data_IF_530936624700
#
_entry.id   IF_530936624700
#
_cell.length_a   1.000
_cell.length_b   1.000
_cell.length_c   1.000
_cell.angle_alpha   90.00
_cell.angle_beta   90.00
_cell.angle_gamma   90.00
#
_symmetry.space_group_name_H-M   'P 1'
#
loop_
_entity.id
_entity.type
_entity.pdbx_description
1 polymer ?
2 polymer ?
3 polymer ?
4 non-polymer ?
5 non-polymer ?
6 water ?
#
# COMPACT_ATOMS: atom_id res chain seq x y z
N UNK A 1 -9.50 -8.96 -25.35
CA UNK A 1 -10.52 -8.47 -26.24
C UNK A 1 -11.19 -7.21 -25.75
N UNK A 2 -11.45 -7.12 -24.44
CA UNK A 2 -12.04 -5.92 -23.84
C UNK A 2 -11.14 -5.40 -22.70
N UNK A 3 -10.68 -4.16 -22.85
CA UNK A 3 -9.80 -3.50 -21.88
C UNK A 3 -10.60 -2.45 -21.11
N UNK A 4 -10.44 -2.43 -19.78
CA UNK A 4 -11.07 -1.42 -18.92
C UNK A 4 -10.07 -0.33 -18.54
N UNK A 5 -10.50 0.92 -18.70
CA UNK A 5 -9.68 2.09 -18.37
C UNK A 5 -10.42 2.98 -17.38
N UNK A 6 -9.82 3.17 -16.21
CA UNK A 6 -10.36 4.04 -15.18
C UNK A 6 -9.71 5.41 -15.24
N UNK A 7 -10.54 6.43 -15.47
CA UNK A 7 -10.09 7.82 -15.58
C UNK A 7 -10.86 8.73 -14.62
N UNK A 8 -10.16 9.58 -13.85
CA UNK A 8 -8.69 9.59 -13.78
C UNK A 8 -8.17 8.57 -12.75
N UNK A 9 -6.85 8.36 -12.74
CA UNK A 9 -6.21 7.45 -11.78
C UNK A 9 -6.28 7.97 -10.34
N UNK A 10 -6.15 9.28 -10.19
CA UNK A 10 -6.29 9.97 -8.90
C UNK A 10 -7.40 11.02 -9.02
N UNK A 11 -8.39 10.92 -8.13
CA UNK A 11 -9.51 11.86 -8.08
C UNK A 11 -9.53 12.57 -6.73
N UNK A 12 -9.61 13.90 -6.78
CA UNK A 12 -9.63 14.74 -5.60
C UNK A 12 -10.97 15.43 -5.46
N UNK A 13 -11.63 15.25 -4.32
CA UNK A 13 -12.93 15.85 -4.06
C UNK A 13 -13.01 16.50 -2.68
N UNK A 14 -13.52 17.72 -2.65
CA UNK A 14 -13.76 18.46 -1.41
C UNK A 14 -14.96 17.86 -0.66
N UNK A 15 -15.01 18.00 0.69
CA UNK A 15 -16.20 17.57 1.43
C UNK A 15 -17.47 18.29 0.96
N UNK A 16 -18.51 17.51 0.67
CA UNK A 16 -19.79 18.01 0.16
C UNK A 16 -19.96 17.97 -1.35
N UNK A 17 -18.84 17.91 -2.07
CA UNK A 17 -18.80 17.93 -3.54
C UNK A 17 -19.36 16.65 -4.17
N UNK A 18 -19.92 16.80 -5.38
CA UNK A 18 -20.36 15.67 -6.20
C UNK A 18 -19.16 15.03 -6.89
N UNK A 19 -19.10 13.71 -6.84
CA UNK A 19 -17.96 12.92 -7.37
C UNK A 19 -18.48 11.93 -8.42
N UNK A 20 -17.87 11.93 -9.61
CA UNK A 20 -18.14 10.92 -10.63
C UNK A 20 -16.83 10.37 -11.19
N UNK A 21 -16.67 9.04 -11.10
CA UNK A 21 -15.53 8.35 -11.69
C UNK A 21 -15.97 7.36 -12.77
N UNK A 22 -15.24 7.34 -13.88
CA UNK A 22 -15.65 6.59 -15.07
C UNK A 22 -14.78 5.35 -15.28
N UNK A 23 -15.43 4.27 -15.69
CA UNK A 23 -14.77 3.05 -16.16
C UNK A 23 -15.15 2.85 -17.62
N UNK A 24 -14.19 3.07 -18.51
CA UNK A 24 -14.39 2.97 -19.94
C UNK A 24 -13.94 1.61 -20.46
N UNK A 25 -14.77 1.00 -21.29
CA UNK A 25 -14.46 -0.28 -21.92
C UNK A 25 -14.16 -0.09 -23.40
N UNK A 26 -13.21 -0.87 -23.93
CA UNK A 26 -12.81 -0.77 -25.35
C UNK A 26 -13.86 -1.33 -26.32
N UNK A 27 -14.76 -2.14 -25.78
CA UNK A 27 -15.95 -2.63 -26.49
C UNK A 27 -17.09 -2.75 -25.49
N UNK A 28 -18.32 -2.86 -26.01
CA UNK A 28 -19.55 -2.88 -25.20
C UNK A 28 -19.54 -3.98 -24.14
N UNK A 29 -19.93 -3.62 -22.91
CA UNK A 29 -20.15 -4.57 -21.82
C UNK A 29 -21.54 -4.35 -21.21
N UNK A 30 -22.15 -5.42 -20.72
CA UNK A 30 -23.55 -5.39 -20.27
C UNK A 30 -23.74 -4.96 -18.81
N UNK A 31 -22.65 -4.95 -18.05
CA UNK A 31 -22.67 -4.62 -16.62
C UNK A 31 -21.30 -4.12 -16.16
N UNK A 32 -21.27 -3.51 -14.98
CA UNK A 32 -20.04 -3.19 -14.29
C UNK A 32 -20.19 -3.41 -12.79
N UNK A 33 -19.22 -4.11 -12.21
CA UNK A 33 -19.14 -4.24 -10.76
C UNK A 33 -18.11 -3.25 -10.23
N UNK A 34 -18.35 -2.78 -9.01
CA UNK A 34 -17.47 -1.83 -8.34
C UNK A 34 -17.11 -2.32 -6.94
N UNK A 35 -15.83 -2.18 -6.59
CA UNK A 35 -15.31 -2.60 -5.30
C UNK A 35 -14.56 -1.46 -4.62
N UNK A 36 -14.82 -1.30 -3.32
CA UNK A 36 -14.13 -0.30 -2.49
C UNK A 36 -13.02 -0.96 -1.67
N UNK A 37 -11.83 -0.35 -1.71
CA UNK A 37 -10.72 -0.82 -0.88
C UNK A 37 -10.00 0.32 -0.15
N UNK A 38 -9.89 0.16 1.17
CA UNK A 38 -9.08 1.02 2.02
C UNK A 38 -7.81 0.27 2.42
N UNK A 39 -6.76 1.02 2.77
CA UNK A 39 -5.45 0.45 3.13
C UNK A 39 -5.53 -0.62 4.21
N UNK A 40 -4.94 -1.78 3.92
CA UNK A 40 -4.81 -2.87 4.88
C UNK A 40 -5.97 -3.86 4.99
N UNK A 41 -7.02 -3.63 4.21
CA UNK A 41 -8.22 -4.51 4.24
C UNK A 41 -8.63 -5.00 2.84
N UNK A 42 -9.39 -6.09 2.82
CA UNK A 42 -9.92 -6.69 1.59
C UNK A 42 -10.83 -5.75 0.81
N UNK A 43 -10.90 -5.90 -0.53
CA UNK A 43 -11.92 -5.15 -1.29
C UNK A 43 -13.34 -5.55 -0.86
N UNK A 44 -14.23 -4.57 -0.83
CA UNK A 44 -15.65 -4.80 -0.50
C UNK A 44 -16.47 -4.58 -1.76
N UNK A 45 -17.41 -5.49 -2.04
CA UNK A 45 -18.41 -5.27 -3.08
C UNK A 45 -19.21 -4.01 -2.72
N UNK A 46 -19.24 -3.05 -3.64
CA UNK A 46 -19.82 -1.74 -3.35
C UNK A 46 -21.07 -1.48 -4.20
N UNK A 47 -20.90 -1.49 -5.52
CA UNK A 47 -22.01 -1.45 -6.47
C UNK A 47 -21.86 -2.64 -7.41
N UNK A 48 -22.94 -3.42 -7.55
CA UNK A 48 -22.95 -4.59 -8.42
C UNK A 48 -24.09 -4.48 -9.44
N UNK A 49 -23.96 -5.22 -10.55
CA UNK A 49 -24.89 -5.14 -11.70
C UNK A 49 -25.15 -3.68 -12.09
N UNK A 50 -24.07 -2.91 -12.22
CA UNK A 50 -24.07 -1.50 -12.67
C UNK A 50 -24.63 -0.47 -11.68
N UNK A 51 -25.71 -0.82 -10.99
CA UNK A 51 -26.51 0.16 -10.23
C UNK A 51 -26.96 -0.28 -8.85
N UNK A 52 -26.81 -1.57 -8.54
CA UNK A 52 -27.34 -2.12 -7.28
C UNK A 52 -26.33 -1.94 -6.15
N UNK A 53 -26.78 -1.30 -5.08
CA UNK A 53 -25.95 -1.05 -3.91
C UNK A 53 -25.91 -2.26 -2.99
N UNK A 54 -24.71 -2.63 -2.57
CA UNK A 54 -24.53 -3.70 -1.58
C UNK A 54 -25.10 -3.28 -0.22
N UNK A 55 -25.41 -4.27 0.62
CA UNK A 55 -25.95 -4.00 1.96
C UNK A 55 -24.95 -3.23 2.81
N UNK A 56 -25.41 -2.10 3.35
CA UNK A 56 -24.58 -1.24 4.19
C UNK A 56 -23.96 -0.04 3.47
N UNK A 57 -24.02 -0.05 2.14
CA UNK A 57 -23.52 1.06 1.32
C UNK A 57 -24.50 2.23 1.43
N UNK A 58 -24.02 3.42 1.86
CA UNK A 58 -24.88 4.60 2.04
C UNK A 58 -25.56 5.08 0.75
N UNK A 59 -26.70 5.73 0.89
CA UNK A 59 -27.57 6.17 -0.22
C UNK A 59 -26.95 7.24 -1.14
N UNK A 60 -25.92 7.93 -0.65
CA UNK A 60 -25.17 8.92 -1.45
C UNK A 60 -24.43 8.30 -2.65
N UNK A 61 -24.15 7.00 -2.56
CA UNK A 61 -23.55 6.25 -3.66
C UNK A 61 -24.60 5.80 -4.68
N UNK A 62 -24.24 5.90 -5.95
CA UNK A 62 -25.03 5.39 -7.07
C UNK A 62 -24.13 4.98 -8.23
N UNK A 63 -24.67 4.16 -9.13
CA UNK A 63 -23.93 3.74 -10.33
C UNK A 63 -24.80 3.69 -11.57
N UNK A 64 -24.18 3.84 -12.73
CA UNK A 64 -24.88 3.79 -14.00
C UNK A 64 -24.01 3.63 -15.22
N UNK A 65 -24.65 3.63 -16.38
CA UNK A 65 -23.98 3.49 -17.66
C UNK A 65 -24.49 2.34 -18.49
N UNK A 66 -23.89 2.18 -19.66
CA UNK A 66 -24.21 1.12 -20.63
C UNK A 66 -23.12 1.13 -21.69
N UNK A 67 -23.02 0.01 -22.43
CA UNK A 67 -22.10 -0.10 -23.56
C UNK A 67 -20.64 0.02 -23.19
N UNK A 68 -20.02 1.10 -23.63
CA UNK A 68 -18.57 1.33 -23.46
C UNK A 68 -18.21 2.25 -22.29
N UNK A 69 -19.21 2.75 -21.56
CA UNK A 69 -18.95 3.69 -20.47
C UNK A 69 -19.85 3.47 -19.25
N UNK A 70 -19.22 3.22 -18.11
CA UNK A 70 -19.89 3.02 -16.82
C UNK A 70 -19.29 3.95 -15.77
N UNK A 71 -20.06 4.27 -14.73
CA UNK A 71 -19.62 5.23 -13.71
C UNK A 71 -20.11 4.92 -12.29
N UNK A 72 -19.35 5.42 -11.31
CA UNK A 72 -19.72 5.42 -9.90
C UNK A 72 -19.83 6.87 -9.46
N UNK A 73 -20.94 7.22 -8.81
CA UNK A 73 -21.22 8.60 -8.40
C UNK A 73 -21.49 8.70 -6.90
N UNK A 74 -20.86 9.69 -6.26
CA UNK A 74 -21.17 10.11 -4.89
C UNK A 74 -21.79 11.50 -4.96
N UNK A 75 -22.99 11.64 -4.40
CA UNK A 75 -23.74 12.91 -4.41
C UNK A 75 -23.07 14.00 -3.55
N UNK A 76 -22.61 13.60 -2.37
CA UNK A 76 -21.84 14.47 -1.49
C UNK A 76 -20.68 13.71 -0.86
N UNK A 77 -19.47 14.20 -1.13
CA UNK A 77 -18.24 13.58 -0.64
C UNK A 77 -18.08 13.74 0.86
N UNK A 78 -17.86 12.60 1.53
CA UNK A 78 -17.54 12.56 2.96
C UNK A 78 -16.14 11.97 3.14
N UNK A 79 -15.54 12.23 4.29
CA UNK A 79 -14.17 11.79 4.61
C UNK A 79 -14.00 10.26 4.56
N UNK A 80 -15.01 9.54 5.02
CA UNK A 80 -15.01 8.07 5.02
C UNK A 80 -15.07 7.43 3.62
N UNK A 81 -15.42 8.23 2.61
CA UNK A 81 -15.50 7.76 1.22
C UNK A 81 -14.14 7.69 0.53
N UNK A 82 -13.12 8.27 1.15
CA UNK A 82 -11.74 8.23 0.66
C UNK A 82 -11.23 6.79 0.66
N UNK A 83 -11.00 6.27 -0.56
CA UNK A 83 -10.61 4.88 -0.80
C UNK A 83 -10.25 4.70 -2.29
N UNK A 84 -9.78 3.51 -2.65
CA UNK A 84 -9.62 3.12 -4.05
C UNK A 84 -10.85 2.36 -4.51
N UNK A 85 -11.37 2.75 -5.68
CA UNK A 85 -12.52 2.10 -6.29
C UNK A 85 -12.10 1.40 -7.57
N UNK A 86 -12.32 0.08 -7.61
CA UNK A 86 -12.01 -0.75 -8.77
C UNK A 86 -13.28 -1.10 -9.50
N UNK A 87 -13.30 -0.86 -10.82
CA UNK A 87 -14.35 -1.41 -11.67
C UNK A 87 -13.94 -2.80 -12.14
N UNK A 88 -14.93 -3.63 -12.47
CA UNK A 88 -14.68 -5.05 -12.77
C UNK A 88 -15.80 -5.65 -13.63
N UNK A 89 -15.38 -6.44 -14.61
CA UNK A 89 -16.27 -7.12 -15.55
C UNK A 89 -15.55 -8.38 -16.03
N UNK A 90 -16.23 -9.53 -15.96
CA UNK A 90 -15.61 -10.84 -16.24
C UNK A 90 -15.27 -11.07 -17.71
N UNK A 91 -15.91 -10.32 -18.61
CA UNK A 91 -15.63 -10.40 -20.05
C UNK A 91 -14.43 -9.51 -20.43
N UNK A 92 -13.84 -8.84 -19.44
CA UNK A 92 -12.71 -7.95 -19.66
C UNK A 92 -11.37 -8.60 -19.27
N UNK A 93 -10.29 -8.14 -19.91
CA UNK A 93 -8.95 -8.70 -19.72
C UNK A 93 -7.90 -7.59 -19.61
N UNK A 94 -7.37 -7.31 -18.40
CA UNK A 94 -7.69 -8.02 -17.15
C UNK A 94 -9.09 -7.69 -16.62
N UNK A 95 -9.61 -8.56 -15.75
CA UNK A 95 -10.99 -8.44 -15.26
C UNK A 95 -11.22 -7.21 -14.37
N UNK A 96 -10.24 -6.85 -13.55
CA UNK A 96 -10.29 -5.65 -12.72
C UNK A 96 -9.63 -4.47 -13.43
N UNK A 97 -10.25 -3.30 -13.34
CA UNK A 97 -9.62 -2.04 -13.75
C UNK A 97 -8.50 -1.67 -12.81
N UNK A 98 -7.66 -0.72 -13.22
CA UNK A 98 -6.49 -0.30 -12.44
C UNK A 98 -6.83 0.44 -11.13
N UNK A 99 -8.06 0.93 -11.03
CA UNK A 99 -8.53 1.60 -9.81
C UNK A 99 -8.43 3.11 -9.87
N UNK A 100 -9.45 3.76 -9.29
CA UNK A 100 -9.43 5.21 -9.06
C UNK A 100 -9.25 5.45 -7.57
N UNK A 101 -8.12 6.04 -7.20
CA UNK A 101 -7.85 6.47 -5.84
C UNK A 101 -8.58 7.78 -5.61
N UNK A 102 -9.52 7.76 -4.67
CA UNK A 102 -10.29 8.95 -4.31
C UNK A 102 -9.77 9.52 -2.99
N UNK A 103 -9.32 10.76 -3.05
CA UNK A 103 -8.77 11.47 -1.89
C UNK A 103 -9.57 12.74 -1.60
N UNK A 104 -9.38 13.31 -0.41
CA UNK A 104 -9.97 14.61 -0.07
C UNK A 104 -9.16 15.73 -0.73
N UNK A 105 -9.89 16.69 -1.30
CA UNK A 105 -9.27 17.88 -1.90
C UNK A 105 -9.13 18.98 -0.86
N UNK A 106 -8.00 19.66 -0.91
CA UNK A 106 -7.73 20.86 -0.12
C UNK A 106 -6.87 21.82 -0.94
N UNK A 107 -6.59 23.00 -0.40
CA UNK A 107 -5.71 23.98 -1.06
C UNK A 107 -4.27 23.46 -1.11
N UNK A 108 -3.55 23.90 -2.14
CA UNK A 108 -2.13 23.55 -2.33
C UNK A 108 -1.31 24.02 -1.12
N UNK A 109 -0.54 23.10 -0.55
CA UNK A 109 0.37 23.41 0.55
C UNK A 109 1.77 22.91 0.20
N UNK A 110 2.73 23.82 0.24
CA UNK A 110 4.14 23.49 0.00
C UNK A 110 4.72 22.69 1.16
N UNK A 111 5.62 21.71 0.87
CA UNK A 111 6.23 20.97 1.97
C UNK A 111 7.21 21.81 2.78
N UNK A 112 7.25 21.55 4.08
CA UNK A 112 8.34 22.02 4.93
C UNK A 112 9.42 20.96 4.82
N UNK A 113 10.60 21.38 4.37
CA UNK A 113 11.70 20.47 4.02
C UNK A 113 12.78 20.48 5.09
N UNK A 114 13.24 19.29 5.47
CA UNK A 114 14.28 19.12 6.49
C UNK A 114 15.29 18.07 6.04
N UNK A 115 16.58 18.39 6.17
CA UNK A 115 17.66 17.43 5.87
C UNK A 115 18.37 16.97 7.15
N UNK A 116 18.66 15.67 7.23
CA UNK A 116 19.33 15.09 8.39
C UNK A 116 20.63 14.41 7.97
N UNK A 117 21.78 14.86 8.53
CA UNK A 117 23.07 14.18 8.31
C UNK A 117 23.08 12.80 8.95
N UNK A 118 23.96 11.88 8.47
CA UNK A 118 24.09 10.63 9.21
C UNK A 118 24.71 10.88 10.58
N UNK A 119 24.28 10.10 11.57
CA UNK A 119 24.80 10.18 12.93
C UNK A 119 26.21 9.59 12.98
N UNK A 120 27.00 10.03 13.95
CA UNK A 120 28.34 9.50 14.19
C UNK A 120 28.29 8.01 14.57
N UNK A 121 27.22 7.63 15.28
CA UNK A 121 26.95 6.24 15.65
C UNK A 121 26.87 5.32 14.43
N UNK A 122 26.14 5.75 13.40
CA UNK A 122 26.01 4.98 12.14
C UNK A 122 27.34 4.84 11.39
N UNK A 123 28.12 5.93 11.38
CA UNK A 123 29.41 5.97 10.67
C UNK A 123 30.42 4.93 11.17
N UNK A 124 30.23 4.44 12.39
CA UNK A 124 31.00 3.33 12.94
C UNK A 124 30.73 1.99 12.24
N UNK A 125 29.52 1.83 11.70
CA UNK A 125 29.09 0.58 11.05
C UNK A 125 29.54 0.43 9.58
N UNK A 126 30.06 1.52 9.01
CA UNK A 126 30.58 1.52 7.63
C UNK A 126 29.61 1.99 6.56
N UNK A 127 28.41 2.41 6.98
CA UNK A 127 27.37 2.91 6.06
C UNK A 127 26.88 4.29 6.53
N UNK A 128 26.43 5.11 5.58
CA UNK A 128 25.89 6.43 5.85
C UNK A 128 24.50 6.60 5.22
N UNK A 129 23.53 7.00 6.05
CA UNK A 129 22.17 7.27 5.60
C UNK A 129 21.86 8.75 5.78
N UNK A 130 21.49 9.41 4.68
CA UNK A 130 21.11 10.82 4.70
C UNK A 130 19.60 10.89 4.46
N UNK A 131 18.89 11.59 5.35
CA UNK A 131 17.42 11.59 5.33
C UNK A 131 16.85 12.97 5.02
N UNK A 132 15.86 13.00 4.14
CA UNK A 132 15.12 14.22 3.81
C UNK A 132 13.65 14.04 4.12
N UNK A 133 13.11 14.97 4.90
CA UNK A 133 11.69 14.98 5.25
C UNK A 133 10.96 16.10 4.51
N UNK A 134 9.84 15.73 3.89
CA UNK A 134 8.92 16.68 3.27
C UNK A 134 7.63 16.61 4.08
N UNK A 135 7.35 17.68 4.82
CA UNK A 135 6.29 17.66 5.83
C UNK A 135 5.04 18.43 5.44
N UNK A 136 3.90 17.77 5.60
CA UNK A 136 2.55 18.36 5.49
C UNK A 136 2.28 19.13 4.18
N UNK A 137 2.28 18.40 3.07
CA UNK A 137 2.07 18.99 1.75
C UNK A 137 0.84 18.44 1.01
N UNK A 138 0.33 19.23 0.06
CA UNK A 138 -0.74 18.83 -0.86
C UNK A 138 -0.56 19.57 -2.20
N UNK A 139 -0.72 18.92 -3.36
CA UNK A 139 -1.11 17.50 -3.52
C UNK A 139 0.00 16.48 -3.21
N UNK A 140 -0.31 15.20 -3.35
CA UNK A 140 0.60 14.09 -3.01
C UNK A 140 1.87 14.05 -3.86
N UNK A 141 1.76 14.41 -5.13
CA UNK A 141 2.88 14.38 -6.08
C UNK A 141 4.01 15.30 -5.64
N UNK A 142 5.21 14.73 -5.50
CA UNK A 142 6.42 15.47 -5.12
C UNK A 142 7.65 14.74 -5.64
N UNK A 143 8.67 15.50 -6.01
CA UNK A 143 9.93 14.97 -6.50
C UNK A 143 11.07 15.37 -5.56
N UNK A 144 11.87 14.38 -5.17
CA UNK A 144 13.07 14.59 -4.36
C UNK A 144 14.29 14.27 -5.22
N UNK A 145 15.19 15.24 -5.34
CA UNK A 145 16.45 15.07 -6.05
C UNK A 145 17.60 15.20 -5.06
N UNK A 146 18.32 14.10 -4.86
CA UNK A 146 19.52 14.11 -4.03
C UNK A 146 20.70 14.59 -4.86
N UNK A 147 21.46 15.51 -4.28
CA UNK A 147 22.66 16.05 -4.90
C UNK A 147 23.85 15.94 -3.93
N UNK A 148 24.92 15.33 -4.42
CA UNK A 148 26.17 15.19 -3.69
C UNK A 148 27.20 15.98 -4.47
N UNK A 149 27.73 17.05 -3.86
CA UNK A 149 28.60 18.04 -4.53
C UNK A 149 28.10 18.45 -5.93
N UNK A 150 26.82 18.83 -5.99
CA UNK A 150 26.11 19.23 -7.23
C UNK A 150 25.82 18.11 -8.25
N UNK A 151 26.31 16.90 -7.99
CA UNK A 151 26.01 15.74 -8.84
C UNK A 151 24.69 15.07 -8.43
N UNK A 152 23.79 14.96 -9.42
CA UNK A 152 22.46 14.36 -9.22
C UNK A 152 22.55 12.85 -9.01
N UNK A 153 21.95 12.40 -7.91
CA UNK A 153 21.96 10.99 -7.51
C UNK A 153 20.76 10.25 -8.08
N UNK A 154 20.97 8.98 -8.42
CA UNK A 154 19.92 8.12 -8.97
C UNK A 154 20.21 6.65 -8.65
N UNK A 155 19.17 5.92 -8.24
CA UNK A 155 19.31 4.49 -7.94
C UNK A 155 19.78 4.14 -6.54
N UNK A 156 20.22 5.15 -5.78
CA UNK A 156 20.73 4.96 -4.42
C UNK A 156 19.87 5.64 -3.33
N UNK A 157 18.57 5.82 -3.63
CA UNK A 157 17.62 6.36 -2.66
C UNK A 157 16.30 5.58 -2.62
N UNK A 158 15.66 5.62 -1.46
CA UNK A 158 14.32 5.04 -1.30
C UNK A 158 13.43 6.01 -0.52
N UNK A 159 12.14 5.97 -0.86
CA UNK A 159 11.16 6.85 -0.22
C UNK A 159 9.84 6.16 0.10
N UNK A 160 9.11 6.70 1.07
CA UNK A 160 7.74 6.31 1.35
C UNK A 160 6.90 7.52 1.77
N UNK A 161 5.59 7.38 1.62
CA UNK A 161 4.63 8.46 1.86
C UNK A 161 3.55 7.97 2.84
N UNK A 162 3.20 8.83 3.79
CA UNK A 162 2.11 8.56 4.73
C UNK A 162 0.75 8.64 4.04
N UNK A 163 -0.25 7.99 4.63
CA UNK A 163 -1.65 8.13 4.21
C UNK A 163 -2.12 9.56 4.47
N UNK A 164 -3.13 10.00 3.72
CA UNK A 164 -3.67 11.35 3.89
C UNK A 164 -4.09 11.59 5.33
N UNK A 165 -3.60 12.68 5.92
CA UNK A 165 -3.87 13.04 7.31
C UNK A 165 -5.35 13.38 7.50
N UNK A 166 -5.95 12.82 8.55
CA UNK A 166 -7.38 12.98 8.83
C UNK A 166 -7.77 14.39 9.28
N UNK A 167 -6.81 15.15 9.82
CA UNK A 167 -7.09 16.50 10.30
C UNK A 167 -6.90 17.60 9.24
N UNK A 168 -5.75 17.60 8.56
CA UNK A 168 -5.41 18.68 7.62
C UNK A 168 -5.37 18.30 6.13
N UNK A 169 -5.65 17.03 5.82
CA UNK A 169 -5.69 16.47 4.45
C UNK A 169 -4.36 16.52 3.67
N UNK A 170 -3.24 16.58 4.41
CA UNK A 170 -1.91 16.66 3.80
C UNK A 170 -1.21 15.29 3.77
N UNK A 171 -0.13 15.22 2.99
CA UNK A 171 0.75 14.07 2.94
C UNK A 171 2.13 14.45 3.45
N UNK A 172 2.90 13.45 3.89
CA UNK A 172 4.30 13.64 4.25
C UNK A 172 5.15 12.55 3.61
N UNK A 173 6.38 12.93 3.24
CA UNK A 173 7.32 12.03 2.55
C UNK A 173 8.67 12.00 3.26
N UNK A 174 9.23 10.79 3.34
CA UNK A 174 10.58 10.58 3.85
C UNK A 174 11.42 9.88 2.79
N UNK A 175 12.60 10.44 2.50
CA UNK A 175 13.54 9.86 1.55
C UNK A 175 14.90 9.63 2.21
N UNK A 176 15.49 8.48 1.95
CA UNK A 176 16.82 8.15 2.45
C UNK A 176 17.79 7.92 1.30
N UNK A 177 18.90 8.67 1.32
CA UNK A 177 20.05 8.41 0.45
C UNK A 177 21.03 7.54 1.22
N UNK A 178 21.40 6.41 0.62
CA UNK A 178 22.33 5.46 1.24
C UNK A 178 23.62 5.36 0.43
N UNK A 179 24.74 5.55 1.13
CA UNK A 179 26.06 5.40 0.55
C UNK A 179 27.02 4.85 1.62
N UNK A 180 28.13 4.26 1.18
CA UNK A 180 29.16 3.76 2.09
C UNK A 180 29.83 4.91 2.84
N UNK A 181 30.36 4.62 4.03
CA UNK A 181 31.12 5.60 4.82
C UNK A 181 32.28 6.18 4.01
N UNK A 182 32.99 5.30 3.29
CA UNK A 182 34.10 5.69 2.40
C UNK A 182 33.69 6.72 1.35
N UNK A 183 32.54 6.47 0.70
CA UNK A 183 31.96 7.41 -0.26
C UNK A 183 31.54 8.73 0.39
N UNK A 184 30.94 8.61 1.59
CA UNK A 184 30.47 9.78 2.36
C UNK A 184 31.60 10.74 2.72
N UNK A 185 32.74 10.18 3.15
CA UNK A 185 33.91 10.97 3.59
C UNK A 185 34.66 11.65 2.44
N UNK A 186 34.39 11.24 1.22
CA UNK A 186 35.05 11.77 0.01
C UNK A 186 34.30 12.96 -0.62
N UNK A 187 33.19 13.36 0.01
CA UNK A 187 32.38 14.48 -0.50
C UNK A 187 32.02 15.48 0.60
N UNK A 188 31.61 16.68 0.17
CA UNK A 188 31.39 17.80 1.10
C UNK A 188 29.94 18.24 1.25
N UNK A 189 29.28 18.59 0.14
CA UNK A 189 27.94 19.18 0.16
C UNK A 189 26.87 18.13 -0.15
N UNK A 190 25.96 17.96 0.80
CA UNK A 190 24.84 17.02 0.65
C UNK A 190 23.53 17.79 0.62
N UNK A 191 22.79 17.63 -0.48
CA UNK A 191 21.61 18.45 -0.75
C UNK A 191 20.39 17.63 -1.13
N UNK A 192 19.25 18.00 -0.53
CA UNK A 192 17.94 17.49 -0.89
C UNK A 192 17.16 18.60 -1.60
N UNK A 193 16.91 18.41 -2.90
CA UNK A 193 16.17 19.38 -3.72
C UNK A 193 14.75 18.88 -3.99
N UNK A 194 13.78 19.73 -3.67
CA UNK A 194 12.36 19.35 -3.67
C UNK A 194 11.55 20.10 -4.73
N UNK A 195 10.90 19.34 -5.61
CA UNK A 195 9.96 19.86 -6.60
C UNK A 195 8.53 19.52 -6.16
N UNK A 196 7.67 20.54 -6.13
CA UNK A 196 6.28 20.42 -5.72
C UNK A 196 5.43 21.55 -6.32
N UNK A 197 4.15 21.27 -6.58
CA UNK A 197 3.17 22.22 -7.12
C UNK A 197 3.13 23.58 -6.41
N UNK A 198 3.27 23.56 -5.07
CA UNK A 198 3.29 24.76 -4.25
C UNK A 198 4.63 25.48 -4.15
N UNK A 199 5.63 24.97 -4.87
CA UNK A 199 6.93 25.64 -4.97
C UNK A 199 7.12 26.17 -6.38
N UNK A 200 7.28 27.49 -6.48
CA UNK A 200 7.49 28.18 -7.76
C UNK A 200 8.81 27.77 -8.40
N UNK A 201 9.83 27.64 -7.57
CA UNK A 201 11.12 27.04 -7.92
C UNK A 201 11.45 25.96 -6.88
N UNK A 202 12.25 24.94 -7.27
CA UNK A 202 12.62 23.90 -6.28
C UNK A 202 13.36 24.48 -5.07
N UNK A 203 13.06 23.93 -3.89
CA UNK A 203 13.75 24.33 -2.65
C UNK A 203 14.80 23.30 -2.26
N UNK A 204 15.95 23.80 -1.82
CA UNK A 204 17.08 22.96 -1.48
C UNK A 204 17.49 23.18 -0.02
N UNK A 205 17.49 22.10 0.74
CA UNK A 205 18.07 22.08 2.08
C UNK A 205 19.37 21.30 2.00
N UNK A 206 20.41 21.86 2.61
CA UNK A 206 21.75 21.28 2.52
C UNK A 206 22.54 21.38 3.81
N UNK A 207 23.60 20.58 3.91
CA UNK A 207 24.59 20.64 4.97
C UNK A 207 25.97 20.31 4.40
N UNK A 208 27.02 20.82 5.07
CA UNK A 208 28.39 20.42 4.78
C UNK A 208 28.85 19.39 5.81
N UNK A 209 29.46 18.31 5.34
CA UNK A 209 29.99 17.25 6.19
C UNK A 209 31.07 17.80 7.12
N UNK A 210 30.90 17.58 8.43
CA UNK A 210 31.82 18.07 9.45
C UNK A 210 31.35 19.36 10.12
N UNK A 211 30.61 20.18 9.38
CA UNK A 211 30.09 21.45 9.87
C UNK A 211 28.68 21.29 10.43
N UNK B 1 -24.95 -15.90 7.54
CA UNK B 1 -24.27 -15.20 6.45
C UNK B 1 -23.06 -15.94 5.95
N UNK B 2 -22.77 -15.78 4.67
CA UNK B 2 -21.58 -16.37 4.03
C UNK B 2 -20.31 -15.73 4.62
N UNK B 3 -19.37 -16.57 5.04
CA UNK B 3 -18.09 -16.10 5.54
C UNK B 3 -16.93 -16.93 5.01
N UNK B 4 -15.83 -16.25 4.71
CA UNK B 4 -14.59 -16.88 4.25
C UNK B 4 -13.45 -16.42 5.16
N UNK B 5 -12.80 -17.40 5.79
CA UNK B 5 -11.67 -17.10 6.68
C UNK B 5 -10.40 -17.82 6.23
N UNK B 6 -9.34 -17.03 6.06
CA UNK B 6 -8.08 -17.50 5.52
C UNK B 6 -7.05 -17.79 6.62
N UNK B 7 -6.09 -18.66 6.28
CA UNK B 7 -4.93 -18.95 7.11
C UNK B 7 -4.01 -17.73 7.23
N UNK B 8 -3.20 -17.71 8.29
CA UNK B 8 -2.34 -16.57 8.61
C UNK B 8 -1.15 -16.35 7.69
N UNK B 9 -0.38 -15.27 7.93
CA UNK B 9 0.76 -14.88 7.08
C UNK B 9 1.83 -15.97 6.96
N UNK B 10 2.50 -16.00 5.80
CA UNK B 10 3.53 -17.00 5.52
C UNK B 10 4.83 -16.35 5.10
N UNK B 11 5.90 -16.67 5.83
CA UNK B 11 7.25 -16.25 5.49
C UNK B 11 7.99 -17.42 4.85
N UNK B 12 8.39 -17.23 3.59
CA UNK B 12 8.91 -18.30 2.74
C UNK B 12 10.30 -18.01 2.18
N UNK B 13 11.09 -19.07 2.03
CA UNK B 13 12.37 -18.99 1.31
C UNK B 13 12.14 -19.14 -0.20
N UNK B 14 12.98 -18.49 -1.03
CA UNK B 14 12.85 -18.66 -2.49
C UNK B 14 12.96 -20.12 -2.91
N UNK B 15 12.09 -20.54 -3.83
CA UNK B 15 12.05 -21.92 -4.31
C UNK B 15 11.14 -22.85 -3.55
N UNK B 16 10.62 -22.40 -2.40
CA UNK B 16 9.71 -23.20 -1.57
C UNK B 16 8.30 -23.25 -2.16
N UNK B 17 7.44 -24.07 -1.54
CA UNK B 17 6.03 -24.16 -1.90
C UNK B 17 5.17 -23.78 -0.69
N UNK B 18 4.17 -22.95 -0.94
CA UNK B 18 3.25 -22.46 0.09
C UNK B 18 1.83 -22.97 -0.14
N UNK B 19 1.14 -23.36 0.94
CA UNK B 19 -0.26 -23.76 0.86
C UNK B 19 -1.12 -22.89 1.79
N UNK B 20 -2.03 -22.14 1.19
CA UNK B 20 -2.96 -21.23 1.89
C UNK B 20 -4.35 -21.85 1.91
N UNK B 21 -4.99 -21.79 3.09
CA UNK B 21 -6.33 -22.33 3.27
C UNK B 21 -7.39 -21.23 3.32
N UNK B 22 -8.62 -21.60 2.95
CA UNK B 22 -9.78 -20.71 2.97
C UNK B 22 -10.99 -21.51 3.47
N UNK B 23 -11.36 -21.28 4.73
CA UNK B 23 -12.51 -21.96 5.34
C UNK B 23 -13.80 -21.20 5.02
N UNK B 24 -14.74 -21.91 4.41
CA UNK B 24 -16.01 -21.34 3.97
C UNK B 24 -17.16 -21.81 4.86
N UNK B 25 -18.02 -20.86 5.25
CA UNK B 25 -19.23 -21.15 6.04
C UNK B 25 -20.45 -20.38 5.51
N UNK B 26 -21.64 -20.85 5.89
CA UNK B 26 -22.90 -20.15 5.63
C UNK B 26 -23.60 -20.45 4.32
N UNK B 27 -23.14 -21.50 3.63
CA UNK B 27 -23.71 -21.96 2.35
C UNK B 27 -23.28 -23.41 2.05
N UNK B 28 -23.89 -24.01 1.03
CA UNK B 28 -23.51 -25.36 0.59
C UNK B 28 -22.18 -25.31 -0.18
N UNK B 29 -21.13 -25.85 0.46
CA UNK B 29 -19.74 -25.75 -0.01
C UNK B 29 -19.49 -26.29 -1.42
N UNK B 30 -20.27 -27.29 -1.82
CA UNK B 30 -20.08 -27.98 -3.09
C UNK B 30 -20.78 -27.33 -4.30
N UNK B 31 -21.54 -26.26 -4.07
CA UNK B 31 -22.36 -25.62 -5.11
C UNK B 31 -21.85 -24.24 -5.58
N UNK B 32 -20.69 -23.84 -5.07
CA UNK B 32 -20.08 -22.55 -5.42
C UNK B 32 -18.58 -22.69 -5.64
N UNK B 33 -18.05 -21.89 -6.57
CA UNK B 33 -16.61 -21.84 -6.81
C UNK B 33 -15.92 -20.95 -5.78
N UNK B 34 -14.80 -21.44 -5.24
CA UNK B 34 -13.91 -20.59 -4.43
C UNK B 34 -12.81 -20.09 -5.35
N UNK B 35 -12.74 -18.77 -5.47
CA UNK B 35 -11.83 -18.11 -6.40
C UNK B 35 -10.69 -17.42 -5.64
N UNK B 36 -9.56 -17.22 -6.32
CA UNK B 36 -8.35 -16.67 -5.71
C UNK B 36 -7.83 -15.45 -6.45
N UNK B 37 -7.46 -14.43 -5.68
CA UNK B 37 -7.06 -13.11 -6.20
C UNK B 37 -5.74 -12.67 -5.56
N UNK B 38 -4.80 -12.24 -6.41
CA UNK B 38 -3.48 -11.73 -6.01
C UNK B 38 -3.47 -10.21 -5.99
N UNK B 39 -2.90 -9.63 -4.93
CA UNK B 39 -2.69 -8.19 -4.86
C UNK B 39 -1.28 -7.81 -4.39
N UNK B 40 -0.51 -7.27 -5.32
CA UNK B 40 0.77 -6.62 -5.06
C UNK B 40 0.56 -5.10 -5.06
N UNK B 41 1.32 -4.35 -4.24
CA UNK B 41 1.32 -2.89 -4.35
C UNK B 41 1.91 -2.43 -5.69
N UNK B 42 1.11 -1.70 -6.46
CA UNK B 42 1.51 -1.22 -7.79
C UNK B 42 1.11 -2.11 -8.94
N UNK B 43 0.21 -3.06 -8.68
CA UNK B 43 -0.26 -4.02 -9.69
C UNK B 43 -1.78 -4.24 -9.69
N UNK B 44 -2.46 -3.74 -8.66
CA UNK B 44 -3.91 -3.87 -8.53
C UNK B 44 -4.34 -5.27 -8.12
N UNK B 45 -5.41 -5.76 -8.74
CA UNK B 45 -5.98 -7.07 -8.41
C UNK B 45 -5.92 -8.01 -9.61
N UNK B 46 -5.37 -9.21 -9.39
CA UNK B 46 -5.22 -10.22 -10.45
C UNK B 46 -5.90 -11.54 -10.08
N UNK B 47 -6.74 -12.03 -10.98
CA UNK B 47 -7.41 -13.32 -10.82
C UNK B 47 -6.42 -14.46 -11.07
N UNK B 48 -6.29 -15.37 -10.11
CA UNK B 48 -5.31 -16.48 -10.17
C UNK B 48 -5.97 -17.80 -10.60
N UNK B 49 -7.13 -18.09 -10.03
CA UNK B 49 -7.81 -19.35 -10.29
C UNK B 49 -8.91 -19.68 -9.31
N UNK B 50 -9.42 -20.91 -9.41
CA UNK B 50 -10.62 -21.33 -8.68
C UNK B 50 -10.73 -22.84 -8.57
N UNK B 51 -11.57 -23.28 -7.62
CA UNK B 51 -11.92 -24.69 -7.45
C UNK B 51 -13.41 -24.83 -7.15
N UNK B 52 -14.05 -25.85 -7.74
CA UNK B 52 -15.40 -26.25 -7.36
C UNK B 52 -15.28 -27.47 -6.46
N UNK B 53 -15.51 -27.28 -5.13
CA UNK B 53 -15.33 -28.34 -4.12
C UNK B 53 -16.19 -29.57 -4.37
N UNK B 54 -15.56 -30.75 -4.30
CA UNK B 54 -16.26 -32.03 -4.49
C UNK B 54 -16.46 -32.49 -5.93
N UNK B 55 -16.01 -31.69 -6.89
CA UNK B 55 -16.19 -31.99 -8.33
C UNK B 55 -14.89 -32.46 -8.99
N UNK B 56 -13.75 -32.12 -8.39
CA UNK B 56 -12.44 -32.33 -8.98
C UNK B 56 -12.08 -31.32 -10.06
N UNK B 57 -12.91 -30.29 -10.22
CA UNK B 57 -12.70 -29.26 -11.24
C UNK B 57 -11.99 -28.03 -10.69
N UNK B 58 -11.02 -27.55 -11.46
CA UNK B 58 -10.33 -26.29 -11.18
C UNK B 58 -9.99 -25.56 -12.47
N UNK B 59 -9.86 -24.24 -12.38
CA UNK B 59 -9.46 -23.41 -13.51
C UNK B 59 -8.28 -22.52 -13.12
N UNK B 60 -7.46 -22.17 -14.11
CA UNK B 60 -6.18 -21.50 -13.87
C UNK B 60 -6.00 -20.23 -14.71
N UNK B 61 -5.24 -19.29 -14.17
CA UNK B 61 -4.62 -18.21 -14.94
C UNK B 61 -3.38 -18.82 -15.60
N UNK B 62 -3.30 -18.66 -16.92
CA UNK B 62 -2.22 -19.25 -17.73
C UNK B 62 -0.83 -18.70 -17.43
N UNK B 63 -0.77 -17.43 -17.00
CA UNK B 63 0.49 -16.73 -16.69
C UNK B 63 1.21 -17.27 -15.45
N UNK B 64 0.54 -18.14 -14.69
CA UNK B 64 1.12 -18.78 -13.51
C UNK B 64 1.89 -20.06 -13.83
N UNK B 65 1.75 -20.54 -15.08
CA UNK B 65 2.53 -21.66 -15.65
C UNK B 65 2.51 -22.96 -14.82
N UNK B 66 1.31 -23.32 -14.34
CA UNK B 66 1.10 -24.55 -13.59
C UNK B 66 1.68 -24.59 -12.17
N UNK B 67 2.15 -23.45 -11.68
CA UNK B 67 2.73 -23.35 -10.33
C UNK B 67 1.65 -23.29 -9.25
N UNK B 68 0.44 -22.86 -9.64
CA UNK B 68 -0.70 -22.75 -8.74
C UNK B 68 -1.65 -23.92 -8.90
N UNK B 69 -1.94 -24.59 -7.78
CA UNK B 69 -2.90 -25.70 -7.74
C UNK B 69 -4.00 -25.41 -6.73
N UNK B 70 -5.23 -25.73 -7.11
CA UNK B 70 -6.41 -25.41 -6.31
C UNK B 70 -7.19 -26.67 -5.96
N UNK B 71 -7.29 -26.94 -4.66
CA UNK B 71 -7.96 -28.13 -4.13
C UNK B 71 -8.97 -27.75 -3.06
N UNK B 72 -9.79 -28.73 -2.65
CA UNK B 72 -10.78 -28.54 -1.59
C UNK B 72 -11.01 -29.82 -0.79
N UNK B 73 -11.30 -29.65 0.49
CA UNK B 73 -11.71 -30.74 1.38
C UNK B 73 -13.15 -30.48 1.85
N UNK B 74 -14.09 -31.27 1.31
CA UNK B 74 -15.52 -31.11 1.58
C UNK B 74 -15.91 -31.42 3.02
N UNK B 75 -15.15 -32.31 3.66
CA UNK B 75 -15.38 -32.70 5.07
C UNK B 75 -15.16 -31.55 6.06
N UNK B 76 -14.22 -30.66 5.76
CA UNK B 76 -13.89 -29.53 6.63
C UNK B 76 -14.30 -28.15 6.06
N UNK B 77 -14.95 -28.17 4.90
CA UNK B 77 -15.40 -26.95 4.19
C UNK B 77 -14.27 -25.93 3.95
N UNK B 78 -13.12 -26.45 3.53
CA UNK B 78 -11.91 -25.65 3.33
C UNK B 78 -11.35 -25.85 1.92
N UNK B 79 -11.10 -24.74 1.25
CA UNK B 79 -10.41 -24.73 -0.05
C UNK B 79 -8.94 -24.35 0.14
N UNK B 80 -8.09 -24.79 -0.79
CA UNK B 80 -6.65 -24.61 -0.68
C UNK B 80 -6.04 -24.12 -1.98
N UNK B 81 -5.13 -23.16 -1.86
CA UNK B 81 -4.26 -22.77 -2.96
C UNK B 81 -2.81 -23.08 -2.60
N UNK B 82 -2.16 -23.86 -3.46
CA UNK B 82 -0.73 -24.16 -3.34
C UNK B 82 0.04 -23.49 -4.48
N UNK B 83 1.06 -22.71 -4.10
CA UNK B 83 1.93 -22.05 -5.07
C UNK B 83 3.39 -22.47 -4.86
N UNK B 84 3.93 -23.18 -5.85
CA UNK B 84 5.28 -23.75 -5.79
C UNK B 84 6.31 -22.84 -6.49
N UNK B 85 7.59 -23.16 -6.26
CA UNK B 85 8.74 -22.44 -6.86
C UNK B 85 8.66 -20.93 -6.65
N UNK B 86 8.49 -20.52 -5.39
CA UNK B 86 8.27 -19.12 -5.03
C UNK B 86 9.46 -18.20 -5.34
N UNK B 87 9.14 -17.01 -5.83
CA UNK B 87 10.11 -15.94 -6.10
C UNK B 87 9.65 -14.66 -5.41
N UNK B 88 10.49 -13.62 -5.46
CA UNK B 88 10.15 -12.29 -4.93
C UNK B 88 8.87 -11.70 -5.54
N UNK B 89 8.62 -12.05 -6.80
CA UNK B 89 7.39 -11.66 -7.53
C UNK B 89 6.10 -12.20 -6.91
N UNK B 90 6.22 -13.34 -6.22
CA UNK B 90 5.08 -13.98 -5.55
C UNK B 90 4.72 -13.37 -4.19
N UNK B 91 5.56 -12.45 -3.69
CA UNK B 91 5.27 -11.70 -2.46
C UNK B 91 4.07 -10.77 -2.70
N UNK B 92 2.96 -11.09 -2.03
CA UNK B 92 1.67 -10.44 -2.27
C UNK B 92 0.66 -10.78 -1.17
N UNK B 93 -0.47 -10.08 -1.16
CA UNK B 93 -1.65 -10.47 -0.39
C UNK B 93 -2.51 -11.34 -1.30
N UNK B 94 -2.87 -12.52 -0.81
CA UNK B 94 -3.73 -13.46 -1.54
C UNK B 94 -5.10 -13.57 -0.90
N UNK B 95 -6.14 -13.35 -1.71
CA UNK B 95 -7.52 -13.42 -1.25
C UNK B 95 -8.23 -14.62 -1.83
N UNK B 96 -9.07 -15.27 -1.02
CA UNK B 96 -10.11 -16.14 -1.55
C UNK B 96 -11.43 -15.36 -1.60
N UNK B 97 -12.23 -15.67 -2.61
CA UNK B 97 -13.51 -14.96 -2.83
C UNK B 97 -14.56 -15.87 -3.45
N UNK B 98 -15.83 -15.43 -3.35
CA UNK B 98 -16.98 -16.15 -3.85
C UNK B 98 -18.01 -15.18 -4.44
N UNK B 99 -18.69 -15.63 -5.50
CA UNK B 99 -19.82 -14.92 -6.11
C UNK B 99 -20.96 -14.61 -5.13
N UNK B 100 -21.74 -13.59 -5.46
CA UNK B 100 -22.97 -13.28 -4.72
C UNK B 100 -24.05 -14.34 -4.89
N UNK B 101 -25.17 -14.14 -4.20
CA UNK B 101 -26.31 -15.06 -4.27
C UNK B 101 -26.98 -15.09 -5.65
N UNK B 102 -27.36 -13.91 -6.14
CA UNK B 102 -28.06 -13.77 -7.43
C UNK B 102 -27.30 -12.89 -8.43
N UNK B 103 -25.99 -12.77 -8.22
CA UNK B 103 -25.11 -11.94 -9.05
C UNK B 103 -23.69 -12.51 -9.08
N UNK B 104 -22.95 -12.24 -10.14
CA UNK B 104 -21.58 -12.77 -10.29
C UNK B 104 -20.45 -11.85 -9.81
N UNK B 105 -20.81 -10.76 -9.13
CA UNK B 105 -19.83 -9.94 -8.41
C UNK B 105 -19.26 -10.74 -7.24
N UNK B 106 -18.01 -10.45 -6.89
CA UNK B 106 -17.39 -11.09 -5.73
C UNK B 106 -17.90 -10.40 -4.47
N UNK B 107 -18.99 -10.94 -3.93
CA UNK B 107 -19.68 -10.37 -2.78
C UNK B 107 -19.00 -10.74 -1.47
N UNK B 108 -18.31 -11.87 -1.46
CA UNK B 108 -17.71 -12.41 -0.23
C UNK B 108 -16.22 -12.63 -0.41
N UNK B 109 -15.44 -12.00 0.46
CA UNK B 109 -13.98 -12.04 0.41
C UNK B 109 -13.41 -12.54 1.74
N UNK B 110 -12.35 -13.33 1.66
CA UNK B 110 -11.51 -13.63 2.81
C UNK B 110 -10.77 -12.38 3.26
N UNK B 111 -10.18 -12.42 4.45
CA UNK B 111 -9.46 -11.27 5.01
C UNK B 111 -8.09 -11.04 4.36
N UNK B 112 -7.65 -11.99 3.53
CA UNK B 112 -6.36 -11.93 2.87
C UNK B 112 -5.26 -12.64 3.64
N UNK B 113 -4.34 -13.25 2.90
CA UNK B 113 -3.15 -13.89 3.46
C UNK B 113 -1.91 -13.26 2.83
N UNK B 114 -1.06 -12.67 3.66
CA UNK B 114 0.20 -12.11 3.21
C UNK B 114 1.27 -13.18 3.08
N UNK B 115 1.82 -13.32 1.88
CA UNK B 115 2.97 -14.20 1.62
C UNK B 115 4.18 -13.31 1.36
N UNK B 116 5.24 -13.53 2.15
CA UNK B 116 6.51 -12.84 1.98
C UNK B 116 7.58 -13.87 1.59
N UNK B 117 8.15 -13.67 0.41
CA UNK B 117 9.22 -14.53 -0.09
C UNK B 117 10.54 -13.79 0.07
N UNK B 118 11.42 -14.35 0.90
CA UNK B 118 12.69 -13.70 1.25
C UNK B 118 13.74 -14.73 1.65
N UNK B 119 15.00 -14.42 1.32
CA UNK B 119 16.16 -15.22 1.73
C UNK B 119 16.79 -14.70 3.04
N UNK B 120 16.29 -13.56 3.52
CA UNK B 120 16.84 -12.89 4.72
C UNK B 120 16.54 -13.65 6.01
N UNK B 121 17.37 -13.43 7.02
CA UNK B 121 17.17 -13.98 8.36
C UNK B 121 16.84 -12.87 9.36
N UNK B 122 16.30 -13.26 10.52
CA UNK B 122 15.91 -12.34 11.59
C UNK B 122 17.08 -11.44 12.00
N UNK B 123 16.84 -10.13 12.01
CA UNK B 123 17.85 -9.13 12.37
C UNK B 123 17.22 -7.97 13.11
N UNK B 124 17.89 -7.55 14.18
CA UNK B 124 17.48 -6.40 14.98
C UNK B 124 17.91 -5.08 14.39
N UNK B 125 17.05 -4.05 14.48
CA UNK B 125 17.41 -2.76 13.91
C UNK B 125 18.40 -1.99 14.78
N UNK B 126 19.19 -1.14 14.13
CA UNK B 126 19.94 -0.10 14.83
C UNK B 126 19.06 1.15 14.80
N UNK B 127 19.02 1.88 15.92
CA UNK B 127 18.20 3.09 16.02
C UNK B 127 19.12 4.32 16.05
N UNK B 128 19.02 5.13 14.99
CA UNK B 128 19.85 6.33 14.84
C UNK B 128 19.04 7.61 14.96
N UNK B 129 19.63 8.65 15.59
CA UNK B 129 18.90 9.91 15.73
C UNK B 129 18.80 10.69 14.42
N UNK B 130 17.67 11.35 14.23
CA UNK B 130 17.52 12.38 13.21
C UNK B 130 17.45 13.69 13.97
N UNK B 131 18.63 14.29 14.18
CA UNK B 131 18.83 15.42 15.09
C UNK B 131 18.19 16.72 14.56
N UNK B 132 17.48 17.47 15.45
CA UNK B 132 16.70 18.68 15.13
C UNK B 132 17.29 19.65 14.11
N UNK B 133 16.47 20.00 13.11
CA UNK B 133 16.83 20.98 12.08
C UNK B 133 15.89 22.17 12.11
N UNK B 140 10.61 28.84 14.23
CA UNK B 140 9.23 28.51 14.58
C UNK B 140 9.02 27.03 14.85
N UNK B 141 9.17 26.22 13.81
CA UNK B 141 8.94 24.77 13.87
C UNK B 141 10.21 24.00 13.51
N UNK B 142 10.60 23.08 14.40
CA UNK B 142 11.74 22.19 14.19
C UNK B 142 11.28 20.75 13.99
N UNK B 143 12.07 19.96 13.27
CA UNK B 143 11.77 18.55 13.04
C UNK B 143 12.88 17.64 13.55
N UNK B 144 12.48 16.59 14.23
CA UNK B 144 13.40 15.57 14.73
C UNK B 144 12.82 14.17 14.51
N UNK B 145 13.64 13.14 14.66
CA UNK B 145 13.16 11.78 14.49
C UNK B 145 14.13 10.67 14.82
N UNK B 146 13.72 9.45 14.47
CA UNK B 146 14.57 8.26 14.59
C UNK B 146 14.55 7.45 13.30
N UNK B 147 15.72 6.96 12.94
CA UNK B 147 15.86 6.04 11.82
C UNK B 147 16.05 4.62 12.37
N UNK B 148 15.11 3.76 12.02
CA UNK B 148 15.08 2.36 12.45
C UNK B 148 15.58 1.55 11.25
N UNK B 149 16.89 1.27 11.24
CA UNK B 149 17.57 0.74 10.05
C UNK B 149 18.00 -0.72 10.18
N UNK B 150 17.80 -1.47 9.09
CA UNK B 150 18.31 -2.84 8.89
C UNK B 150 17.70 -3.88 9.82
N UNK B 151 16.39 -4.09 9.66
CA UNK B 151 15.67 -5.12 10.42
C UNK B 151 14.90 -6.09 9.52
N UNK B 152 14.68 -7.29 10.06
CA UNK B 152 13.86 -8.33 9.44
C UNK B 152 13.29 -9.23 10.56
N UNK B 153 12.01 -9.60 10.48
CA UNK B 153 11.08 -9.12 9.45
C UNK B 153 10.25 -7.93 9.93
N UNK B 154 9.23 -7.55 9.16
CA UNK B 154 8.20 -6.63 9.62
C UNK B 154 7.35 -7.34 10.72
N UNK B 155 6.75 -6.62 11.67
CA UNK B 155 6.80 -5.16 11.77
C UNK B 155 7.68 -4.62 12.92
N UNK B 156 7.71 -3.30 13.05
CA UNK B 156 8.24 -2.62 14.24
C UNK B 156 7.15 -1.73 14.83
N UNK B 157 7.14 -1.62 16.16
CA UNK B 157 6.23 -0.70 16.85
C UNK B 157 7.02 0.52 17.32
N UNK B 158 6.56 1.70 16.90
CA UNK B 158 7.23 2.96 17.22
C UNK B 158 6.25 3.92 17.90
N UNK B 159 6.68 4.50 19.03
CA UNK B 159 5.93 5.57 19.71
C UNK B 159 6.89 6.68 20.17
N UNK B 160 6.32 7.81 20.55
CA UNK B 160 7.08 8.94 21.08
C UNK B 160 6.64 9.27 22.51
N UNK B 161 7.64 9.42 23.39
CA UNK B 161 7.44 9.73 24.82
C UNK B 161 6.41 8.83 25.51
N UNK B 162 6.53 7.52 25.27
CA UNK B 162 5.64 6.47 25.81
C UNK B 162 4.15 6.67 25.45
N UNK B 163 3.90 7.17 24.24
CA UNK B 163 2.54 7.42 23.76
C UNK B 163 1.94 8.77 24.12
N UNK B 164 2.70 9.58 24.88
CA UNK B 164 2.26 10.92 25.29
C UNK B 164 2.32 11.93 24.15
N UNK B 165 3.30 11.77 23.25
CA UNK B 165 3.44 12.65 22.08
C UNK B 165 2.90 11.97 20.83
N UNK B 166 1.78 12.48 20.32
CA UNK B 166 1.10 11.93 19.15
C UNK B 166 0.89 12.98 18.06
N UNK B 167 0.70 14.24 18.47
CA UNK B 167 0.50 15.37 17.57
C UNK B 167 1.77 15.64 16.77
N UNK B 168 1.62 15.78 15.45
CA UNK B 168 2.73 16.07 14.54
C UNK B 168 3.68 14.92 14.27
N UNK B 169 3.29 13.71 14.69
CA UNK B 169 4.10 12.50 14.48
C UNK B 169 3.76 11.89 13.12
N UNK B 170 4.79 11.61 12.34
CA UNK B 170 4.65 10.81 11.12
C UNK B 170 5.60 9.62 11.19
N UNK B 171 5.03 8.43 11.34
CA UNK B 171 5.80 7.19 11.19
C UNK B 171 5.51 6.65 9.79
N UNK B 172 6.59 6.56 9.01
CA UNK B 172 6.49 6.24 7.59
C UNK B 172 6.46 4.75 7.31
N UNK B 173 5.83 4.34 6.19
CA UNK B 173 5.96 2.95 5.73
C UNK B 173 7.43 2.55 5.59
N UNK B 174 7.73 1.31 5.98
CA UNK B 174 9.08 0.77 5.84
C UNK B 174 9.41 0.59 4.36
N UNK B 175 10.69 0.78 4.02
CA UNK B 175 11.18 0.44 2.70
C UNK B 175 11.98 -0.86 2.77
N UNK B 176 11.84 -1.69 1.74
CA UNK B 176 12.61 -2.93 1.61
C UNK B 176 13.86 -2.64 0.78
N UNK B 177 15.02 -2.74 1.42
CA UNK B 177 16.31 -2.49 0.77
C UNK B 177 16.74 -3.70 -0.05
N UNK B 178 17.69 -3.49 -0.96
CA UNK B 178 18.24 -4.54 -1.83
C UNK B 178 18.96 -5.66 -1.06
N UNK B 179 19.39 -5.35 0.17
CA UNK B 179 19.95 -6.33 1.11
C UNK B 179 18.90 -7.32 1.62
N UNK B 180 17.63 -6.95 1.49
CA UNK B 180 16.51 -7.76 1.99
C UNK B 180 16.07 -7.34 3.39
N UNK B 181 16.72 -6.32 3.94
CA UNK B 181 16.38 -5.79 5.25
C UNK B 181 15.53 -4.52 5.10
N UNK B 182 14.69 -4.26 6.11
CA UNK B 182 13.81 -3.11 6.12
C UNK B 182 14.43 -1.91 6.81
N UNK B 183 13.97 -0.72 6.45
CA UNK B 183 14.29 0.51 7.16
C UNK B 183 13.06 1.41 7.21
N UNK B 184 12.77 1.94 8.40
CA UNK B 184 11.74 2.97 8.52
C UNK B 184 12.20 4.19 9.32
N UNK B 185 11.54 5.31 9.06
CA UNK B 185 11.74 6.53 9.81
C UNK B 185 10.46 6.95 10.50
N UNK B 186 10.62 7.52 11.69
CA UNK B 186 9.54 8.17 12.41
C UNK B 186 10.01 9.56 12.77
N UNK B 187 9.19 10.56 12.44
CA UNK B 187 9.53 11.96 12.70
C UNK B 187 8.46 12.67 13.53
N UNK B 188 8.84 13.79 14.15
CA UNK B 188 7.90 14.69 14.82
C UNK B 188 8.33 16.16 14.60
N UNK B 189 7.36 17.00 14.24
CA UNK B 189 7.58 18.45 14.19
C UNK B 189 7.10 19.08 15.48
N UNK B 190 7.96 19.91 16.08
CA UNK B 190 7.69 20.56 17.37
C UNK B 190 8.08 22.05 17.31
N UNK B 191 7.53 22.88 18.24
CA UNK B 191 8.06 24.24 18.38
C UNK B 191 9.55 24.22 18.75
N UNK B 192 10.33 25.05 18.08
CA UNK B 192 11.79 25.10 18.26
C UNK B 192 12.23 25.66 19.62
N UNK B 193 11.35 26.44 20.25
CA UNK B 193 11.59 27.01 21.58
C UNK B 193 11.57 25.97 22.70
N UNK B 194 10.92 24.83 22.44
CA UNK B 194 10.81 23.73 23.41
C UNK B 194 11.97 22.71 23.34
N UNK B 195 12.89 22.93 22.40
CA UNK B 195 14.06 22.05 22.19
C UNK B 195 15.05 22.03 23.36
N UNK B 196 15.00 23.05 24.22
CA UNK B 196 15.84 23.13 25.40
C UNK B 196 15.19 22.64 26.68
N UNK B 197 13.86 22.56 26.68
CA UNK B 197 13.08 22.21 27.88
C UNK B 197 12.41 20.83 27.84
N UNK B 198 11.80 20.49 26.70
CA UNK B 198 11.05 19.25 26.55
C UNK B 198 11.91 18.13 25.96
N UNK B 199 11.92 16.99 26.64
CA UNK B 199 12.64 15.79 26.19
C UNK B 199 11.83 15.06 25.11
N UNK B 200 12.52 14.56 24.09
CA UNK B 200 11.89 13.79 23.01
C UNK B 200 12.58 12.44 22.83
N UNK B 201 11.82 11.38 23.13
CA UNK B 201 12.33 9.99 23.10
C UNK B 201 11.46 9.14 22.19
N UNK B 202 12.08 8.49 21.21
CA UNK B 202 11.40 7.48 20.40
C UNK B 202 11.52 6.10 21.04
N UNK B 203 10.38 5.43 21.17
CA UNK B 203 10.33 4.07 21.73
C UNK B 203 10.17 3.10 20.56
N UNK B 204 11.13 2.19 20.42
CA UNK B 204 11.20 1.25 19.30
C UNK B 204 11.17 -0.18 19.82
N UNK B 205 10.22 -0.98 19.32
CA UNK B 205 10.09 -2.38 19.66
C UNK B 205 10.01 -3.25 18.41
N UNK B 206 11.06 -4.05 18.21
CA UNK B 206 11.07 -5.11 17.19
C UNK B 206 11.11 -6.45 17.91
N UNK B 207 9.96 -7.11 17.92
CA UNK B 207 9.74 -8.32 18.72
C UNK B 207 10.56 -9.57 18.32
N UNK B 208 10.69 -9.90 17.01
CA UNK B 208 11.40 -11.15 16.64
C UNK B 208 12.87 -11.20 17.03
N UNK B 209 13.52 -10.03 17.07
CA UNK B 209 14.93 -9.93 17.43
C UNK B 209 15.17 -9.56 18.90
N UNK B 210 14.07 -9.36 19.64
CA UNK B 210 14.09 -8.92 21.05
C UNK B 210 14.81 -7.56 21.21
N UNK B 211 14.49 -6.64 20.29
CA UNK B 211 15.06 -5.29 20.31
C UNK B 211 14.05 -4.32 20.90
N UNK B 212 14.42 -3.73 22.04
CA UNK B 212 13.61 -2.72 22.73
C UNK B 212 14.50 -1.55 23.10
N UNK B 213 14.28 -0.42 22.40
CA UNK B 213 15.16 0.74 22.48
C UNK B 213 14.36 2.02 22.76
N UNK B 214 14.81 2.78 23.76
CA UNK B 214 14.36 4.16 23.99
C UNK B 214 15.50 5.10 23.65
N UNK B 215 15.32 5.91 22.60
CA UNK B 215 16.36 6.85 22.15
C UNK B 215 15.93 8.31 22.31
N UNK B 216 16.66 9.03 23.17
CA UNK B 216 16.50 10.47 23.32
C UNK B 216 17.19 11.21 22.17
N UNK B 217 16.45 12.09 21.51
CA UNK B 217 16.95 12.84 20.35
C UNK B 217 17.02 14.33 20.69
N UNK B 218 18.21 14.90 20.54
CA UNK B 218 18.49 16.30 20.87
C UNK B 218 19.39 16.94 19.80
N UNK B 219 19.44 18.31 19.73
CA UNK B 219 20.40 18.97 18.82
C UNK B 219 21.86 18.60 19.12
N UNK B 220 22.65 18.44 18.06
CA UNK B 220 24.05 18.02 18.16
C UNK B 220 24.95 19.10 18.77
N UNK B 221 25.94 18.66 19.55
CA UNK B 221 26.88 19.56 20.24
C UNK B 221 27.88 20.21 19.30
C UNK C 1 -6.60 -13.24 -18.52
N UNK C 2 -6.50 -12.61 -17.34
CA UNK C 2 -6.39 -13.33 -16.08
C UNK C 2 -7.55 -14.29 -15.79
N UNK C 3 -8.78 -13.84 -16.07
CA UNK C 3 -9.99 -14.62 -15.81
C UNK C 3 -10.59 -15.28 -17.05
N UNK C 4 -9.76 -15.47 -18.09
CA UNK C 4 -10.19 -16.08 -19.36
C UNK C 4 -10.89 -17.43 -19.19
N UNK C 5 -10.33 -18.30 -18.34
CA UNK C 5 -10.85 -19.66 -18.18
C UNK C 5 -11.75 -19.84 -16.96
N UNK C 6 -12.24 -18.74 -16.40
CA UNK C 6 -13.19 -18.77 -15.28
C UNK C 6 -14.52 -19.42 -15.67
N UNK C 7 -15.15 -20.08 -14.70
CA UNK C 7 -16.46 -20.74 -14.86
C UNK C 7 -17.55 -19.80 -15.38
N UNK C 8 -18.57 -20.39 -15.99
CA UNK C 8 -19.76 -19.68 -16.43
C UNK C 8 -20.90 -19.91 -15.43
N UNK C 9 -21.62 -18.84 -15.09
CA UNK C 9 -22.74 -18.92 -14.14
C UNK C 9 -24.12 -18.83 -14.78
N UNK C 10 -24.19 -18.29 -16.00
CA UNK C 10 -25.44 -18.18 -16.75
C UNK C 10 -26.13 -16.84 -16.66
N UNK C 11 -25.45 -15.83 -16.10
CA UNK C 11 -26.00 -14.48 -15.98
C UNK C 11 -25.94 -13.64 -17.27
N UNK C 12 -25.67 -14.29 -18.41
CA UNK C 12 -25.65 -13.64 -19.73
C UNK C 12 -26.90 -12.82 -20.02
N UNK C 13 -26.69 -11.59 -20.49
CA UNK C 13 -27.78 -10.77 -21.02
C UNK C 13 -28.24 -11.41 -22.33
N UNK C 14 -29.56 -11.58 -22.47
CA UNK C 14 -30.15 -12.10 -23.69
C UNK C 14 -30.29 -10.97 -24.70
N UNK C 15 -29.32 -10.90 -25.63
CA UNK C 15 -29.24 -9.80 -26.59
C UNK C 15 -30.33 -9.86 -27.66
N UNK C 16 -30.97 -8.72 -27.88
CA UNK C 16 -32.11 -8.58 -28.81
C UNK C 16 -31.69 -8.16 -30.22
N UNK C 17 -30.69 -7.29 -30.30
CA UNK C 17 -30.24 -6.70 -31.57
C UNK C 17 -29.00 -7.39 -32.16
N UNK C 18 -28.05 -7.74 -31.30
X LIG D 1 -22.82 -10.71 -21.32
X LIG D 1 -24.00 -10.54 -20.45
X LIG D 1 -22.90 -9.75 -22.45
X LIG D 1 -21.58 -10.49 -20.55
X LIG D 1 -22.81 -12.09 -21.87
X LIG E 1 -12.25 -12.73 -20.52
X LIG E 1 -10.91 -12.82 -20.05
X LIG E 1 -12.47 -13.74 -21.65
X LIG E 1 -11.77 -13.33 -22.83
X LIG E 1 -13.96 -13.87 -21.95
X LIG E 1 -14.47 -12.66 -22.52
X LIG F 1 10.90 5.82 5.37
X LIG F 1 10.29 4.84 6.22
X LIG F 1 12.05 5.19 4.62
X LIG F 1 13.07 4.79 5.56
X LIG F 1 12.63 6.17 3.59
X LIG F 1 13.21 7.30 4.24
X LIG G 1 -25.29 -12.79 3.40
X LIG G 1 -25.59 -12.24 2.05
X LIG G 1 -26.56 -13.03 4.12
X LIG G 1 -24.48 -11.81 4.16
X LIG G 1 -24.55 -14.06 3.27
X LIG H 1 -25.43 -16.94 -0.83
X LIG H 1 -26.10 -15.82 -0.22
X LIG H 1 -26.43 -17.93 -1.40
X LIG H 1 -27.49 -18.16 -0.47
X LIG H 1 -25.72 -19.25 -1.67
X LIG H 1 -25.95 -19.64 -3.02
X LIG I 1 -28.78 -5.81 -27.51
X LIG I 1 -30.14 -6.20 -27.05
X LIG I 1 -28.78 -4.40 -27.93
X LIG I 1 -27.82 -6.00 -26.41
X LIG I 1 -28.39 -6.67 -28.66
X LIG J 1 -21.97 -15.51 -16.54
X LIG J 1 -22.44 -15.21 -15.18
X LIG J 1 -21.58 -14.26 -17.22
X LIG J 1 -20.82 -16.44 -16.47
X LIG J 1 -23.04 -16.15 -17.32
#
# INVERSE_FOLDING_TARGET
>A
QIVLTQSPAIMSASPGEKVTMTCSASSSVSYMHWYQQKSGTSPKRWIYDSSRLASGVPSRFSGGGSGTSYSLTISNMEAEDAATYFCQNWRSSPTFGAGTKLELKRTVAAPSVFIFPPSDEQLKSGTASVVCLLNNFYPREAKVQWKVDNALQSGNSQESVTEQDSKDSTYSLSSTLTLSKADYEKHKVYACEVTHQGLSSPVTKSFNRGEC
>B
QVQLQQSGPELMKPGASVKISCKATGYTFSTSWIEWIKQRPGHGLEWIGEVLPGSGKSNHNANFKGRATFTADTASNTAYMQLSSLTSEDSAVYYCAREGSNNNALAYWGQGTLVTVSAASTKGPSVFPLAPSSKSTSGGTAALGCLVKDYFPEPVTVSWNSGALTSGVHTFPAVLQSSGLYSLSSVVTVPSSSLGTQTYICNVNHKPSNTKVDKKVEPKSC
>C
XDAEFRHDSGYEVHHQKX
>D hetero
1 SO4 S O1 O2 O3 O4
>E hetero
1 GOL C1 O1 C2 O2 C3 O3
>F hetero
1 GOL C1 O1 C2 O2 C3 O3
>G hetero
1 SO4 S O1 O2 O3 O4
>H hetero
1 GOL C1 O1 C2 O2 C3 O3
>I hetero
1 SO4 S O1 O2 O3 O4
>J hetero
1 SO4 S O1 O2 O3 O4
#
